data_IF_723970785341
#
_entry.id   IF_723970785341
#
_cell.length_a   1.000
_cell.length_b   1.000
_cell.length_c   1.000
_cell.angle_alpha   90.00
_cell.angle_beta   90.00
_cell.angle_gamma   90.00
#
_symmetry.space_group_name_H-M   'P 1'
#
loop_
_entity.id
_entity.type
_entity.pdbx_description
1 polymer ?
#
# COMPACT_ATOMS: atom_id res chain seq x y z
N UNK A 1 -25.80 21.39 -25.70
CA UNK A 1 -24.27 20.67 -25.62
C UNK A 1 -23.06 21.64 -25.97
N UNK A 2 -22.39 22.00 -25.17
CA UNK A 2 -21.56 22.43 -24.98
C UNK A 2 -19.94 21.78 -25.79
N UNK A 3 -18.78 22.40 -26.09
CA UNK A 3 -17.44 22.02 -26.27
C UNK A 3 -17.04 20.73 -25.01
N UNK A 4 -17.68 21.87 -24.08
CA UNK A 4 -16.76 21.47 -22.91
C UNK A 4 -17.53 20.04 -22.73
N UNK A 5 -18.67 19.77 -22.52
CA UNK A 5 -19.56 18.62 -22.60
C UNK A 5 -19.30 17.41 -23.07
N UNK A 6 -18.66 17.75 -24.54
CA UNK A 6 -17.93 16.68 -25.29
C UNK A 6 -16.44 16.67 -24.67
N UNK A 7 -15.29 17.36 -24.52
CA UNK A 7 -14.28 16.52 -23.80
C UNK A 7 -14.39 16.41 -22.34
N UNK A 8 -15.47 16.83 -21.70
CA UNK A 8 -15.95 15.81 -20.61
C UNK A 8 -16.28 14.01 -20.96
N UNK A 9 -17.33 14.03 -21.89
CA UNK A 9 -17.32 12.42 -22.43
C UNK A 9 -16.24 11.87 -22.80
N UNK A 10 -15.24 12.72 -23.92
CA UNK A 10 -14.11 11.65 -24.21
C UNK A 10 -13.68 11.19 -22.47
N UNK A 11 -12.88 11.83 -22.24
CA UNK A 11 -12.18 12.13 -20.93
C UNK A 11 -12.45 11.23 -19.65
N UNK A 12 -14.17 10.65 -19.52
CA UNK A 12 -14.80 10.07 -19.31
C UNK A 12 -15.01 8.69 -19.29
N UNK A 13 -15.25 8.36 -21.10
CA UNK A 13 -15.05 7.36 -21.51
C UNK A 13 -13.32 6.68 -21.43
N UNK A 14 -12.52 7.81 -21.61
CA UNK A 14 -10.92 7.07 -21.85
C UNK A 14 -10.98 6.03 -19.80
N UNK A 15 -10.97 7.12 -19.11
CA UNK A 15 -11.21 6.72 -17.96
C UNK A 15 -11.78 5.31 -17.38
N UNK A 16 -12.81 5.07 -18.02
CA UNK A 16 -14.01 4.21 -17.65
C UNK A 16 -13.43 3.08 -18.55
N UNK A 17 -12.77 3.18 -19.44
CA UNK A 17 -12.01 1.66 -20.38
C UNK A 17 -11.04 1.23 -19.65
N UNK A 18 -10.26 2.26 -19.11
CA UNK A 18 -8.83 2.00 -18.65
C UNK A 18 -9.50 1.30 -16.61
N UNK A 19 -10.79 1.48 -16.72
CA UNK A 19 -10.95 1.33 -15.45
C UNK A 19 -11.61 -0.43 -15.39
N UNK A 20 -12.26 -0.86 -16.36
CA UNK A 20 -12.42 -2.69 -16.70
C UNK A 20 -11.28 -2.83 -16.78
N UNK A 21 -10.32 -2.40 -17.70
CA UNK A 21 -9.25 -3.29 -17.95
C UNK A 21 -8.34 -3.82 -16.51
N UNK A 22 -8.53 -2.50 -15.88
CA UNK A 22 -7.90 -1.90 -14.27
C UNK A 22 -8.77 -3.32 -13.58
N UNK A 23 -9.81 -3.68 -13.22
CA UNK A 23 -10.85 -4.10 -12.56
C UNK A 23 -10.49 -6.12 -12.61
N UNK A 24 -10.53 -5.77 -14.26
CA UNK A 24 -10.32 -7.39 -14.95
C UNK A 24 -8.84 -7.86 -14.50
N UNK A 25 -7.78 -7.44 -13.46
CA UNK A 25 -6.53 -7.53 -13.65
C UNK A 25 -6.86 -8.47 -11.68
N UNK A 26 -5.85 -9.19 -11.80
CA UNK A 26 -5.72 -9.98 -10.57
C UNK A 26 -4.32 -9.48 -10.01
N UNK A 27 -3.56 -8.20 -10.22
CA UNK A 27 -2.59 -7.29 -9.64
C UNK A 27 -2.86 -7.38 -8.01
N UNK A 28 -1.58 -7.74 -7.25
CA UNK A 28 -1.57 -7.46 -5.75
C UNK A 28 -2.46 -5.72 -5.56
N UNK A 29 -2.10 -4.62 -5.89
CA UNK A 29 -2.34 -4.00 -5.72
C UNK A 29 -3.96 -3.54 -6.05
N UNK A 30 -4.72 -4.18 -6.57
CA UNK A 30 -5.97 -3.95 -6.56
C UNK A 30 -6.82 -3.81 -5.74
N UNK A 31 -6.83 -4.54 -4.94
CA UNK A 31 -7.43 -4.28 -3.72
C UNK A 31 -7.24 -2.80 -3.03
N UNK A 32 -6.07 -2.77 -2.80
CA UNK A 32 -5.21 -1.15 -2.38
C UNK A 32 -6.01 -0.18 -2.91
N UNK A 33 -6.08 -0.20 -4.44
CA UNK A 33 -6.35 0.71 -5.36
C UNK A 33 -7.26 0.40 -6.47
N UNK A 34 -8.55 0.41 -6.24
CA UNK A 34 -9.26 -0.60 -7.45
C UNK A 34 -10.23 1.12 -7.67
N UNK A 35 -9.94 2.17 -7.71
CA UNK A 35 -10.06 3.27 -8.92
C UNK A 35 -8.29 3.28 -9.55
N UNK A 36 -8.46 3.54 -10.82
CA UNK A 36 -7.29 4.25 -11.80
C UNK A 36 -6.87 5.56 -11.85
N UNK A 37 -8.02 5.99 -11.09
CA UNK A 37 -8.04 7.94 -10.82
C UNK A 37 -6.42 8.02 -10.03
N UNK A 38 -6.18 9.32 -10.01
CA UNK A 38 -5.06 9.61 -9.22
C UNK A 38 -5.41 9.98 -7.96
N UNK A 39 -4.81 9.35 -6.94
CA UNK A 39 -5.30 9.95 -5.51
C UNK A 39 -4.96 11.10 -5.07
N UNK A 40 -5.95 11.86 -4.44
CA UNK A 40 -5.69 13.13 -4.52
C UNK A 40 -5.17 13.64 -3.14
N UNK A 41 -4.63 12.84 -2.05
CA UNK A 41 -3.28 12.67 -0.96
C UNK A 41 -2.27 12.80 -1.63
N UNK A 42 -1.32 13.72 -1.42
CA UNK A 42 0.59 13.49 -1.62
C UNK A 42 0.83 14.11 -0.52
N UNK A 43 1.87 13.18 0.60
CA UNK A 43 2.78 13.61 2.06
C UNK A 43 3.45 14.81 1.35
N UNK A 44 3.83 15.49 2.38
CA UNK A 44 4.68 16.78 2.01
C UNK A 44 6.02 16.43 2.32
N UNK A 45 6.21 15.27 2.89
CA UNK A 45 7.62 14.20 3.02
C UNK A 45 7.81 13.35 1.52
N UNK A 46 8.71 13.59 0.92
CA UNK A 46 8.97 12.72 -0.40
C UNK A 46 9.31 11.12 -0.09
N UNK A 47 10.02 11.15 1.69
CA UNK A 47 10.29 10.07 2.13
C UNK A 47 9.25 9.31 2.55
N UNK A 48 8.36 9.51 3.08
CA UNK A 48 7.05 8.83 3.36
C UNK A 48 6.05 8.43 2.04
N UNK A 49 6.14 8.91 1.34
CA UNK A 49 5.46 8.73 -0.25
C UNK A 49 6.36 7.71 -0.95
N UNK A 50 7.38 7.49 -0.58
CA UNK A 50 8.33 6.49 -1.05
C UNK A 50 7.93 5.46 -0.04
N UNK A 51 7.81 5.23 1.39
CA UNK A 51 7.91 4.41 1.56
C UNK A 51 6.53 4.02 1.32
N UNK A 52 5.27 4.66 1.70
CA UNK A 52 4.11 4.35 1.47
C UNK A 52 3.97 3.53 -0.09
N UNK A 53 4.41 3.67 -1.44
CA UNK A 53 4.56 3.37 -2.12
C UNK A 53 5.03 1.88 -2.76
N UNK A 54 5.99 1.78 -1.84
CA UNK A 54 6.81 0.66 -1.69
C UNK A 54 6.02 -0.20 -0.90
N UNK A 55 5.32 -0.04 0.05
CA UNK A 55 4.58 -1.01 0.72
C UNK A 55 3.50 -1.43 -0.34
N UNK A 56 2.59 -0.42 -0.94
CA UNK A 56 1.55 -1.00 -1.76
C UNK A 56 2.15 -1.66 -2.83
N UNK A 57 3.08 -1.35 -3.46
CA UNK A 57 3.15 -2.62 -4.03
C UNK A 57 4.49 -3.66 -3.70
N UNK A 58 4.44 -4.12 -2.90
CA UNK A 58 5.40 -5.15 -1.52
C UNK A 58 6.35 -4.91 -1.78
N UNK A 59 7.11 -4.05 -2.30
CA UNK A 59 8.27 -4.11 -3.04
C UNK A 59 9.65 -3.03 -1.73
N UNK A 60 9.61 -4.30 -1.12
CA UNK A 60 10.70 -3.86 0.10
C UNK A 60 11.79 -4.50 0.62
N UNK A 61 12.75 -3.67 1.12
CA UNK A 61 13.89 -4.69 1.61
C UNK A 61 13.47 -5.65 2.28
N UNK A 62 12.58 -5.83 2.77
CA UNK A 62 12.47 -6.72 3.44
C UNK A 62 12.00 -7.96 3.00
N UNK A 63 11.01 -7.35 2.06
CA UNK A 63 10.22 -9.02 1.41
C UNK A 63 10.89 -9.31 0.25
N UNK A 64 11.76 -8.25 -0.55
CA UNK A 64 12.51 -8.57 -1.64
C UNK A 64 14.00 -8.82 -1.52
N UNK A 65 14.48 -8.43 -1.31
CA UNK A 65 15.86 -8.56 -0.89
C UNK A 65 16.32 -10.16 -1.31
N UNK A 66 15.48 -11.40 -0.51
CA UNK A 66 15.87 -12.89 -0.69
C UNK A 66 15.62 -12.96 -2.26
N UNK A 67 15.11 -12.41 -3.35
CA UNK A 67 14.50 -12.64 -4.27
C UNK A 67 16.02 -12.57 -5.12
N UNK A 68 16.15 -11.35 -5.09
CA UNK A 68 17.86 -10.64 -5.34
C UNK A 68 18.96 -11.60 -5.27
N UNK A 69 18.79 -11.78 -3.85
CA UNK A 69 20.13 -12.82 -3.67
C UNK A 69 19.79 -14.56 -4.05
N UNK A 70 18.66 -14.96 -4.39
CA UNK A 70 18.44 -16.16 -4.35
C UNK A 70 18.03 -17.30 -2.99
N UNK A 71 17.98 -15.98 -2.04
CA UNK A 71 17.89 -16.59 -0.47
C UNK A 71 16.69 -17.13 -0.21
N UNK A 72 16.74 -17.74 0.74
CA UNK A 72 15.00 -18.72 1.56
C UNK A 72 14.51 -17.04 1.97
N UNK A 73 13.27 -17.11 1.92
CA UNK A 73 12.12 -15.88 2.22
C UNK A 73 12.22 -16.14 3.36
N UNK A 74 12.64 -14.75 4.03
CA UNK A 74 12.80 -13.89 5.45
C UNK A 74 11.69 -14.51 6.26
N UNK A 75 12.02 -15.28 7.21
CA UNK A 75 10.76 -15.14 8.22
C UNK A 75 10.84 -14.50 9.41
N UNK A 76 9.34 -13.88 10.41
CA UNK A 76 9.09 -13.48 11.48
C UNK A 76 9.39 -14.11 12.42
N UNK A 77 11.14 -13.56 13.02
CA UNK A 77 10.89 -14.32 13.90
C UNK A 77 10.29 -14.52 15.01
N UNK A 78 9.59 -13.80 14.85
CA UNK A 78 8.40 -13.81 16.44
C UNK A 78 7.60 -15.34 16.22
N UNK A 79 6.91 -15.32 15.10
CA UNK A 79 6.08 -15.90 14.48
C UNK A 79 6.42 -17.31 13.68
N UNK A 80 7.57 -17.37 13.17
CA UNK A 80 8.01 -18.33 12.02
C UNK A 80 7.37 -18.43 10.85
N UNK A 81 6.68 -17.57 10.41
CA UNK A 81 6.03 -17.32 8.97
C UNK A 81 6.52 -16.75 8.04
N UNK A 82 6.24 -16.86 6.95
CA UNK A 82 6.89 -15.75 5.68
C UNK A 82 6.93 -14.44 6.08
N UNK A 83 7.64 -13.56 6.21
CA UNK A 83 7.55 -11.95 6.55
C UNK A 83 7.10 -11.48 5.12
N UNK A 84 6.23 -11.46 5.39
CA UNK A 84 5.27 -10.64 4.33
C UNK A 84 4.70 -9.39 4.60
N UNK A 85 4.24 -7.76 3.55
CA UNK A 85 3.68 -7.23 4.31
C UNK A 85 2.72 -6.89 4.78
N UNK A 86 1.70 -8.03 4.31
CA UNK A 86 0.67 -8.40 5.09
C UNK A 86 0.64 -8.69 6.83
N UNK A 87 1.92 -9.72 6.94
CA UNK A 87 1.68 -9.78 8.26
C UNK A 87 2.66 -9.02 8.68
N UNK A 88 3.66 -8.18 8.32
CA UNK A 88 4.39 -6.62 9.05
C UNK A 88 2.85 -5.92 9.64
N UNK A 89 1.68 -5.91 8.78
CA UNK A 89 1.04 -4.35 8.86
C UNK A 89 -0.32 -5.24 9.44
N UNK A 90 -0.69 -6.27 9.62
CA UNK A 90 -1.57 -6.77 9.90
C UNK A 90 -1.67 -7.85 10.57
N UNK A 91 -1.20 -9.08 9.92
CA UNK A 91 -1.17 -10.60 10.83
C UNK A 91 -0.12 -10.58 12.12
N UNK A 92 0.53 -10.50 12.11
CA UNK A 92 1.76 -10.52 13.41
C UNK A 92 1.49 -9.94 14.54
N UNK A 93 0.93 -10.74 15.79
CA UNK A 93 0.54 -10.96 17.04
C UNK A 93 1.39 -9.88 17.77
N UNK A 94 2.70 -9.90 17.50
CA UNK A 94 4.09 -8.86 18.29
C UNK A 94 3.80 -7.95 18.34
N UNK A 95 3.03 -7.29 16.86
CA UNK A 95 3.21 -5.77 16.41
C UNK A 95 1.70 -5.40 16.92
N UNK A 96 0.82 -6.31 17.76
CA UNK A 96 -0.42 -6.10 17.76
C UNK A 96 -0.90 -4.23 18.76
N UNK A 97 0.31 -4.26 19.78
CA UNK A 97 -0.08 -3.18 20.55
C UNK A 97 0.54 -1.65 19.97
N UNK A 98 0.98 -2.18 18.78
CA UNK A 98 1.82 -1.10 18.24
C UNK A 98 0.80 -0.23 17.03
N UNK A 99 -0.05 -1.41 16.72
CA UNK A 99 -1.32 -0.98 15.41
C UNK A 99 -2.07 -0.43 16.61
N UNK A 100 -2.53 -1.20 17.60
CA UNK A 100 -4.00 -0.08 18.52
C UNK A 100 -3.17 1.06 18.67
N UNK A 101 -2.11 1.17 19.16
CA UNK A 101 -1.44 2.73 19.48
C UNK A 101 -1.55 3.63 18.85
N UNK A 102 -1.62 3.31 17.52
CA UNK A 102 -1.62 3.79 16.21
C UNK A 102 -2.28 4.13 15.44
N UNK A 103 -3.92 3.09 15.96
CA UNK A 103 -4.90 3.46 15.46
C UNK A 103 -4.87 2.64 13.45
N UNK A 104 -3.47 1.96 13.75
CA UNK A 104 -3.89 1.03 12.29
C UNK A 104 -4.83 0.49 11.59
N UNK A 105 -5.51 0.62 10.56
CA UNK A 105 -6.55 -0.68 10.31
C UNK A 105 -6.37 -1.61 10.22
N UNK A 106 -7.12 -3.18 10.38
CA UNK A 106 -6.86 -4.26 10.72
C UNK A 106 -6.86 -5.08 9.08
N UNK A 107 -7.17 -4.14 8.48
CA UNK A 107 -7.88 -4.67 6.54
C UNK A 107 -6.18 -3.67 5.65
N UNK A 108 -5.37 -4.54 4.85
CA UNK A 108 -4.57 -4.01 4.17
C UNK A 108 -4.84 -2.76 3.30
N UNK A 109 -6.38 -3.06 2.69
CA UNK A 109 -6.48 -2.38 1.71
C UNK A 109 -7.14 -1.04 2.21
N UNK A 110 -7.33 -0.83 3.51
CA UNK A 110 -7.85 0.37 3.88
C UNK A 110 -6.53 0.96 4.43
N UNK A 111 -5.63 0.31 5.45
CA UNK A 111 -4.26 0.73 6.03
C UNK A 111 -3.37 1.35 4.65
N UNK A 112 -2.88 1.08 3.62
CA UNK A 112 -2.55 1.69 2.21
C UNK A 112 -3.04 2.21 1.23
N UNK A 113 -4.37 2.35 1.90
CA UNK A 113 -5.39 3.45 0.70
C UNK A 113 -4.91 4.87 1.46
N UNK A 114 -4.76 5.82 0.76
CA UNK A 114 -4.42 7.55 1.33
C UNK A 114 -5.70 8.13 1.43
N UNK A 115 -7.16 7.52 0.38
CA UNK A 115 -8.35 8.24 0.70
C UNK A 115 -9.18 7.68 2.00
N UNK A 116 -8.55 6.43 2.77
CA UNK A 116 -9.11 5.68 3.88
C UNK A 116 -8.33 5.85 4.90
N UNK A 117 -7.13 5.95 5.19
CA UNK A 117 -6.39 6.57 6.09
C UNK A 117 -4.93 7.42 5.83
N UNK A 118 -4.47 8.27 7.13
CA UNK A 118 -3.61 9.52 6.74
C UNK A 118 -2.23 8.18 6.48
N UNK A 119 -1.77 8.42 5.54
CA UNK A 119 -0.34 7.65 5.26
C UNK A 119 0.65 8.32 7.01
N UNK A 120 0.54 9.11 7.35
CA UNK A 120 1.64 9.04 8.68
C UNK A 120 0.74 7.92 9.97
N UNK A 121 -0.11 7.52 9.56
CA UNK A 121 -0.62 6.54 10.68
C UNK A 121 0.20 5.51 10.45
N UNK A 122 0.70 5.08 9.15
CA UNK A 122 0.91 3.68 8.63
C UNK A 122 2.91 4.37 9.09
N UNK A 123 3.16 5.65 8.76
CA UNK A 123 4.56 5.67 9.44
C UNK A 123 4.68 5.19 10.52
N UNK A 124 4.01 6.04 11.57
CA UNK A 124 4.24 6.22 12.87
C UNK A 124 3.86 4.82 13.23
N UNK A 125 3.35 4.23 12.63
CA UNK A 125 3.94 2.52 12.99
C UNK A 125 4.66 1.95 13.19
N UNK A 126 5.38 1.81 11.60
CA UNK A 126 6.58 1.45 11.08
C UNK A 126 7.86 1.80 11.92
N UNK A 127 7.31 3.22 12.28
CA UNK A 127 8.62 4.02 13.00
C UNK A 127 8.41 3.25 14.69
N UNK A 128 7.91 2.98 14.88
CA UNK A 128 6.92 2.49 16.47
C UNK A 128 7.92 1.24 16.74
N UNK A 129 8.00 0.24 15.27
CA UNK A 129 8.66 -0.88 15.48
C UNK A 129 9.94 -1.23 14.33
N UNK A 130 10.54 0.25 14.29
CA UNK A 130 11.75 0.79 13.52
C UNK A 130 12.61 0.20 12.31
N UNK A 131 11.04 -0.29 11.28
CA UNK A 131 11.00 -0.75 10.26
C UNK A 131 11.60 0.14 8.94
N UNK A 132 11.30 1.50 9.18
CA UNK A 132 11.30 2.35 8.31
C UNK A 132 12.08 2.82 7.56
N UNK A 133 13.44 2.35 7.77
CA UNK A 133 14.88 2.19 7.15
C UNK A 133 15.08 1.05 6.24
N UNK A 134 13.86 -0.18 6.49
CA UNK A 134 13.87 -1.68 5.87
C UNK A 134 13.08 -1.45 4.54
N UNK A 135 12.30 -0.60 4.19
CA UNK A 135 11.35 -0.03 3.30
C UNK A 135 11.76 1.12 2.50
#
# INVERSE_FOLDING_TARGET
MTIQDILIAQKTSLINQWQSKWTETTQKLTPIKPNVRRWKQRLSNRKYDVTLTRLRLGHTKLTHKHLLQKAETPQCEKCNVDLTIKHLLIDCPHYQNTRTATHLPDALEVALNPEKTDGRTVIAFLDGIQMTKQI
#
